data_IF_998756954951
#
_entry.id   IF_998756954951
#
_cell.length_a   1.000
_cell.length_b   1.000
_cell.length_c   1.000
_cell.angle_alpha   90.00
_cell.angle_beta   90.00
_cell.angle_gamma   90.00
#
_symmetry.space_group_name_H-M   'P 1'
#
loop_
_entity.id
_entity.type
_entity.pdbx_description
1 polymer ?
#
# COMPACT_ATOMS: atom_id res chain seq x y z
N UNK A 1 23.97 -36.88 -14.32
CA UNK A 1 23.72 -35.48 -14.74
C UNK A 1 22.60 -35.03 -13.54
N UNK A 2 22.95 -34.35 -12.97
CA UNK A 2 21.81 -33.61 -11.60
C UNK A 2 20.64 -32.76 -11.73
N UNK A 3 19.61 -34.26 -11.82
CA UNK A 3 18.21 -33.23 -11.84
C UNK A 3 17.90 -32.25 -10.64
N UNK A 4 18.81 -31.09 -10.34
CA UNK A 4 17.87 -30.30 -9.61
C UNK A 4 16.17 -30.50 -9.11
N UNK A 5 16.22 -30.76 -8.09
CA UNK A 5 14.71 -31.14 -7.73
C UNK A 5 13.95 -29.67 -7.38
N UNK A 6 13.52 -29.23 -8.26
CA UNK A 6 12.67 -27.76 -7.89
C UNK A 6 11.04 -28.43 -7.51
N UNK A 7 10.54 -27.82 -6.70
CA UNK A 7 9.22 -28.42 -5.87
C UNK A 7 8.03 -27.52 -7.18
N UNK A 8 7.32 -28.70 -7.26
CA UNK A 8 6.37 -28.57 -8.13
C UNK A 8 5.46 -27.07 -7.59
N UNK A 9 5.51 -26.44 -6.91
CA UNK A 9 4.70 -25.52 -6.60
C UNK A 9 5.68 -24.17 -7.26
N UNK A 10 4.58 -23.92 -7.95
CA UNK A 10 4.78 -22.50 -8.62
C UNK A 10 4.78 -21.26 -7.59
N UNK A 11 5.51 -21.05 -6.83
CA UNK A 11 5.30 -20.30 -5.46
C UNK A 11 6.09 -18.85 -5.85
N UNK A 12 6.77 -19.00 -6.70
CA UNK A 12 6.92 -17.36 -6.99
C UNK A 12 5.66 -16.62 -8.04
N UNK A 13 4.83 -17.41 -8.92
CA UNK A 13 3.80 -16.99 -9.56
C UNK A 13 2.41 -17.19 -8.76
N UNK A 14 2.30 -17.59 -7.45
CA UNK A 14 1.73 -16.98 -6.52
C UNK A 14 1.78 -15.47 -5.97
N UNK A 15 3.05 -15.59 -5.88
CA UNK A 15 3.18 -13.84 -4.76
C UNK A 15 3.33 -12.70 -5.70
N UNK A 16 3.91 -13.58 -7.11
CA UNK A 16 3.34 -12.29 -8.06
C UNK A 16 2.47 -11.91 -7.86
N UNK A 17 1.36 -12.34 -8.05
CA UNK A 17 -0.31 -12.32 -8.47
C UNK A 17 -0.47 -11.87 -6.88
N UNK A 18 -0.12 -12.14 -5.55
CA UNK A 18 -0.60 -11.51 -4.72
C UNK A 18 0.06 -10.10 -4.37
N UNK A 19 1.04 -9.83 -5.25
CA UNK A 19 1.44 -8.63 -5.32
C UNK A 19 0.98 -7.46 -5.74
N UNK A 20 0.70 -7.92 -7.03
CA UNK A 20 -0.01 -7.36 -8.44
C UNK A 20 -1.46 -6.73 -7.67
N UNK A 21 -1.91 -7.96 -6.93
CA UNK A 21 -3.85 -7.58 -6.73
C UNK A 21 -3.31 -6.79 -5.81
N UNK A 22 -2.68 -6.80 -4.70
CA UNK A 22 -2.38 -5.68 -3.39
C UNK A 22 -2.01 -4.29 -3.83
N UNK A 23 -1.17 -4.71 -5.24
CA UNK A 23 -0.77 -2.95 -5.90
C UNK A 23 -2.06 -2.63 -6.29
N UNK A 24 -3.14 -3.20 -6.37
CA UNK A 24 -4.42 -3.05 -7.00
C UNK A 24 -4.14 -3.09 -8.74
N UNK A 25 -3.25 -3.51 -9.07
CA UNK A 25 -2.96 -3.43 -10.68
C UNK A 25 -3.52 -4.68 -10.89
N UNK A 26 -4.28 -4.40 -12.27
CA UNK A 26 -4.38 -5.60 -13.59
C UNK A 26 -3.49 -6.46 -14.03
N UNK A 27 -3.23 -7.52 -14.74
CA UNK A 27 -2.75 -7.81 -15.41
C UNK A 27 -2.12 -7.05 -16.55
N UNK A 28 -3.19 -6.27 -17.16
CA UNK A 28 -2.76 -5.39 -18.47
C UNK A 28 -2.13 -3.72 -17.62
N UNK A 29 -2.70 -3.83 -16.87
CA UNK A 29 -1.85 -2.23 -16.15
C UNK A 29 -0.50 -2.70 -15.65
N UNK A 30 -0.23 -3.92 -15.36
CA UNK A 30 0.86 -4.47 -14.32
C UNK A 30 2.42 -4.50 -15.93
N UNK A 31 1.66 -4.73 -16.80
CA UNK A 31 2.35 -4.77 -18.27
C UNK A 31 3.06 -3.46 -18.62
N UNK A 32 1.67 -2.38 -19.07
CA UNK A 32 1.77 -1.50 -19.13
C UNK A 32 2.74 -0.31 -18.21
N UNK A 33 2.24 -0.98 -16.90
CA UNK A 33 3.48 -0.06 -15.88
C UNK A 33 5.51 -0.38 -15.86
N UNK A 34 5.05 -1.63 -16.68
CA UNK A 34 6.74 -2.37 -16.77
C UNK A 34 7.33 -1.10 -17.78
N UNK A 35 6.38 -1.70 -19.14
CA UNK A 35 6.64 -1.31 -20.24
C UNK A 35 6.78 0.47 -20.14
N UNK A 36 6.37 1.01 -19.48
CA UNK A 36 6.33 2.95 -19.58
C UNK A 36 7.35 3.22 -18.69
N UNK A 37 7.69 2.44 -17.70
CA UNK A 37 8.59 2.91 -16.59
C UNK A 37 10.17 2.34 -16.91
N UNK A 38 10.19 0.85 -17.89
CA UNK A 38 11.33 0.23 -18.11
C UNK A 38 11.74 0.61 -19.77
N UNK A 39 10.91 0.94 -20.59
CA UNK A 39 10.67 0.74 -21.75
C UNK A 39 10.60 -0.63 -22.57
N UNK A 40 10.25 -1.46 -21.69
CA UNK A 40 10.20 -3.18 -22.17
C UNK A 40 8.92 -3.46 -22.51
N UNK A 41 8.84 -5.03 -23.55
CA UNK A 41 8.20 -5.14 -24.29
C UNK A 41 7.09 -6.41 -24.24
N UNK A 42 6.73 -6.12 -22.44
CA UNK A 42 5.94 -6.95 -21.90
C UNK A 42 4.37 -7.11 -22.20
N UNK A 43 3.16 -8.07 -22.80
CA UNK A 43 1.82 -8.22 -22.62
C UNK A 43 1.16 -8.71 -21.64
N UNK A 44 0.22 -8.37 -21.29
CA UNK A 44 -0.76 -9.27 -20.50
C UNK A 44 -0.59 -10.63 -20.66
N UNK A 45 -0.47 -11.58 -21.25
CA UNK A 45 -0.42 -12.86 -21.49
C UNK A 45 1.05 -12.98 -21.19
N UNK A 46 2.14 -12.41 -21.23
CA UNK A 46 3.33 -12.53 -20.21
C UNK A 46 3.31 -12.75 -18.33
N UNK A 47 2.72 -11.34 -18.25
CA UNK A 47 2.49 -11.71 -16.65
C UNK A 47 1.91 -12.57 -16.44
N UNK A 48 0.48 -12.90 -17.20
CA UNK A 48 -0.38 -14.49 -16.60
C UNK A 48 0.29 -15.77 -16.97
N UNK A 49 1.30 -15.64 -17.63
CA UNK A 49 2.35 -16.73 -17.97
C UNK A 49 3.17 -17.34 -16.39
N UNK A 50 3.88 -16.17 -16.19
CA UNK A 50 4.79 -16.13 -14.69
C UNK A 50 3.41 -16.06 -13.78
N UNK A 51 2.96 -15.90 -13.79
CA UNK A 51 1.86 -15.80 -12.35
C UNK A 51 1.06 -17.52 -12.61
N UNK A 52 1.25 -17.98 -13.37
CA UNK A 52 0.62 -19.46 -13.40
C UNK A 52 2.11 -20.61 -13.62
N UNK A 53 3.30 -19.92 -13.36
CA UNK A 53 4.49 -20.59 -13.49
C UNK A 53 4.80 -21.55 -14.86
N UNK A 54 4.05 -21.05 -15.75
CA UNK A 54 4.76 -21.40 -17.43
C UNK A 54 5.68 -21.16 -17.75
N UNK A 55 5.88 -20.17 -17.33
CA UNK A 55 7.51 -19.45 -18.00
C UNK A 55 8.37 -18.66 -16.37
N UNK A 56 9.43 -18.85 -16.56
CA UNK A 56 10.11 -17.97 -15.48
C UNK A 56 10.43 -17.13 -16.24
N UNK A 57 10.12 -15.39 -15.21
CA UNK A 57 11.06 -14.38 -15.27
C UNK A 57 12.18 -14.09 -15.42
N UNK A 58 12.47 -13.13 -16.12
CA UNK A 58 14.38 -13.14 -16.19
C UNK A 58 14.82 -12.24 -14.50
N UNK A 59 16.24 -12.47 -13.87
CA UNK A 59 16.55 -11.95 -12.58
C UNK A 59 16.25 -9.82 -12.87
N UNK A 60 16.66 -9.54 -14.16
CA UNK A 60 16.10 -8.44 -14.44
C UNK A 60 14.81 -7.75 -14.64
N UNK A 61 13.49 -8.91 -14.85
CA UNK A 61 12.26 -8.58 -14.98
C UNK A 61 11.95 -8.93 -13.46
N UNK A 62 12.17 -9.76 -12.45
CA UNK A 62 12.32 -9.89 -11.14
C UNK A 62 12.50 -8.64 -10.36
N UNK A 63 13.31 -7.86 -10.56
CA UNK A 63 14.04 -6.44 -10.60
C UNK A 63 13.06 -5.13 -10.55
N UNK A 64 12.09 -5.60 -11.39
CA UNK A 64 11.38 -4.71 -12.23
C UNK A 64 9.97 -4.79 -11.58
N UNK A 65 9.86 -5.58 -11.54
CA UNK A 65 8.88 -6.10 -11.02
C UNK A 65 8.93 -6.19 -9.61
N UNK A 66 9.55 -6.24 -8.84
CA UNK A 66 9.77 -5.58 -7.38
C UNK A 66 9.55 -4.18 -7.20
N UNK A 67 10.30 -3.83 -7.97
CA UNK A 67 10.19 -1.93 -8.19
C UNK A 67 8.44 -1.49 -8.61
N UNK A 68 8.23 -2.18 -9.25
CA UNK A 68 6.81 -1.66 -9.70
C UNK A 68 5.69 -1.99 -8.62
N UNK A 69 5.60 -3.04 -8.08
CA UNK A 69 5.22 -3.79 -6.98
C UNK A 69 5.29 -3.01 -5.36
N UNK A 70 6.13 -2.53 -5.08
CA UNK A 70 7.33 -1.90 -4.35
C UNK A 70 7.14 -3.44 -3.28
N UNK A 71 7.09 -4.15 -3.57
CA UNK A 71 7.84 -5.55 -3.15
C UNK A 71 9.16 -6.00 -3.17
N UNK A 72 9.43 -6.60 -1.82
CA UNK A 72 10.85 -6.95 -1.69
C UNK A 72 10.92 -8.03 -2.55
N UNK A 73 12.44 -8.13 -3.17
CA UNK A 73 12.31 -9.03 -3.87
C UNK A 73 13.23 -10.63 -3.65
N UNK A 74 13.36 -11.01 -2.27
CA UNK A 74 13.60 -12.26 -1.51
C UNK A 74 12.13 -12.18 -1.19
N UNK A 75 11.20 -11.66 -0.76
CA UNK A 75 9.63 -11.84 -1.12
C UNK A 75 8.87 -12.72 -1.94
N UNK A 76 9.22 -12.41 -3.61
CA UNK A 76 8.83 -12.77 -4.69
C UNK A 76 10.11 -13.97 -5.21
N UNK A 77 11.06 -14.30 -4.81
CA UNK A 77 11.80 -15.50 -4.57
C UNK A 77 11.60 -16.76 -3.30
N UNK A 78 10.80 -16.71 -2.99
CA UNK A 78 10.76 -17.20 -1.75
C UNK A 78 11.64 -17.61 -0.74
N UNK A 79 12.79 -16.41 -0.21
CA UNK A 79 13.45 -16.32 0.75
C UNK A 79 12.67 -15.65 1.80
N UNK A 80 11.41 -14.73 2.18
CA UNK A 80 11.08 -14.12 2.95
C UNK A 80 9.47 -13.86 2.80
N UNK A 81 9.05 -14.40 3.87
CA UNK A 81 7.21 -14.40 4.40
C UNK A 81 6.82 -12.74 4.10
N UNK A 82 7.86 -11.80 4.25
CA UNK A 82 6.99 -10.84 4.40
C UNK A 82 7.72 -9.56 3.10
N UNK A 83 6.37 -9.33 2.46
CA UNK A 83 6.74 -8.63 1.30
C UNK A 83 7.28 -7.31 1.23
N UNK A 84 8.14 -7.04 2.28
CA UNK A 84 8.42 -5.63 2.42
C UNK A 84 9.64 -5.65 3.40
N UNK A 85 10.67 -4.71 3.06
CA UNK A 85 11.81 -4.73 4.42
C UNK A 85 10.99 -3.15 5.54
N UNK A 86 10.82 -3.81 6.34
CA UNK A 86 11.40 -2.39 7.84
C UNK A 86 11.95 -1.88 7.45
N UNK A 87 11.37 -0.56 6.81
CA UNK A 87 13.01 0.62 7.24
C UNK A 87 13.15 0.68 8.81
N UNK A 88 14.27 0.30 9.20
CA UNK A 88 14.96 0.40 10.78
C UNK A 88 14.88 1.23 11.50
N UNK A 89 14.10 2.51 11.04
CA UNK A 89 13.80 4.28 11.55
C UNK A 89 12.23 3.56 12.60
N UNK A 90 12.05 3.18 13.91
CA UNK A 90 10.66 2.67 14.15
C UNK A 90 10.03 4.46 14.71
N UNK A 91 9.78 5.37 14.14
CA UNK A 91 9.68 6.48 14.82
C UNK A 91 7.91 5.94 14.43
N UNK A 92 7.17 5.78 16.31
CA UNK A 92 6.04 4.97 16.46
C UNK A 92 5.20 6.36 17.52
N UNK A 93 3.98 6.65 16.96
CA UNK A 93 3.10 7.32 17.99
C UNK A 93 1.68 6.73 18.35
N UNK A 94 0.97 7.17 19.54
CA UNK A 94 0.08 6.74 19.61
C UNK A 94 -1.33 7.92 19.25
N UNK A 95 -2.49 7.70 18.45
CA UNK A 95 -4.12 7.70 18.44
C UNK A 95 -4.81 7.18 18.87
N UNK A 96 -6.06 7.61 19.94
CA UNK A 96 -6.88 7.46 20.04
C UNK A 96 -7.58 7.81 19.13
N UNK A 97 -8.94 6.70 18.80
CA UNK A 97 -10.21 6.90 18.41
C UNK A 97 -11.20 7.62 18.96
N UNK A 98 -11.69 8.41 18.41
CA UNK A 98 -12.71 9.73 18.92
C UNK A 98 -14.11 9.50 18.43
N UNK A 99 -14.51 8.78 16.97
CA UNK A 99 -15.29 8.37 16.52
C UNK A 99 -15.98 7.04 16.03
N UNK A 100 -16.71 6.49 16.01
CA UNK A 100 -17.63 4.79 15.28
C UNK A 100 -16.90 4.55 13.71
N UNK A 101 -16.52 5.35 13.27
CA UNK A 101 -15.86 5.34 11.91
C UNK A 101 -15.13 4.26 11.04
N UNK A 102 -14.41 3.90 12.39
CA UNK A 102 -13.74 2.27 12.42
C UNK A 102 -14.09 0.72 12.54
N UNK A 103 -15.24 1.48 13.23
CA UNK A 103 -16.02 0.16 13.94
C UNK A 103 -16.61 -0.87 12.81
N UNK A 104 -16.70 -2.34 13.04
CA UNK A 104 -17.03 -2.61 14.64
C UNK A 104 -15.59 -3.40 15.09
N UNK A 105 -13.79 -3.10 14.65
CA UNK A 105 -12.88 -3.54 14.55
C UNK A 105 -12.07 -2.85 15.41
N UNK A 106 -12.72 -1.14 15.35
CA UNK A 106 -11.66 0.14 16.11
C UNK A 106 -12.88 1.00 16.68
N UNK A 107 -13.38 0.83 17.92
CA UNK A 107 -13.72 1.55 18.67
C UNK A 107 -13.81 2.80 19.27
N UNK A 108 -14.74 4.09 19.28
CA UNK A 108 -14.02 4.65 20.22
C UNK A 108 -13.63 4.64 21.73
N UNK A 109 -12.61 5.51 21.63
CA UNK A 109 -11.50 5.23 23.25
C UNK A 109 -10.56 4.04 22.78
N UNK A 110 -10.33 3.47 21.76
CA UNK A 110 -9.04 2.63 21.71
C UNK A 110 -7.94 3.58 21.07
N UNK A 111 -6.93 3.12 21.57
CA UNK A 111 -5.38 3.66 21.12
C UNK A 111 -4.86 2.87 20.38
N UNK A 112 -4.56 3.61 18.91
CA UNK A 112 -3.89 2.89 18.21
C UNK A 112 -2.34 3.05 17.95
N UNK A 113 -1.39 1.87 17.46
CA UNK A 113 -0.23 2.50 18.00
C UNK A 113 0.29 2.75 15.91
N UNK A 114 0.51 3.75 15.80
CA UNK A 114 0.88 3.92 14.56
C UNK A 114 2.45 4.40 13.78
N UNK A 115 3.09 3.99 13.18
CA UNK A 115 4.51 4.39 12.14
C UNK A 115 4.26 5.67 11.40
N UNK A 116 5.26 6.02 11.60
CA UNK A 116 5.36 7.42 10.69
C UNK A 116 6.31 7.59 9.71
N UNK A 117 7.08 6.44 9.75
CA UNK A 117 8.65 6.10 8.96
C UNK A 117 7.56 4.92 7.86
N UNK A 118 6.71 4.23 8.18
CA UNK A 118 6.31 2.97 6.91
C UNK A 118 5.31 3.45 5.69
N UNK A 119 6.29 3.37 4.72
CA UNK A 119 5.52 3.70 3.34
C UNK A 119 3.80 3.24 3.47
N UNK A 120 3.32 3.85 3.06
CA UNK A 120 1.76 3.55 3.17
C UNK A 120 1.48 2.99 1.76
N UNK A 121 0.40 1.73 1.86
CA UNK A 121 0.50 0.78 0.76
C UNK A 121 -1.53 0.29 0.70
N UNK A 122 -1.91 -0.31 -0.32
CA UNK A 122 -3.40 -0.78 -0.31
C UNK A 122 -3.52 -1.55 0.56
N UNK A 123 -4.66 -1.67 1.50
CA UNK A 123 -5.24 -2.34 2.31
C UNK A 123 -4.95 -1.79 3.29
N UNK A 124 -3.86 -1.35 3.97
CA UNK A 124 -3.25 -0.43 5.19
C UNK A 124 -4.33 0.82 5.80
N UNK A 125 -4.14 0.34 7.12
CA UNK A 125 -5.23 1.19 7.94
C UNK A 125 -3.82 2.81 8.38
N UNK A 126 -4.85 4.09 7.74
CA UNK A 126 -3.51 5.16 8.05
C UNK A 126 -4.09 6.34 8.96
N UNK A 127 -3.31 6.63 9.03
CA UNK A 127 -3.50 8.09 10.01
C UNK A 127 -3.62 9.22 8.85
N UNK A 128 -4.67 10.01 9.12
CA UNK A 128 -4.75 11.21 7.65
C UNK A 128 -5.43 11.99 7.99
N UNK A 129 -4.28 13.36 8.28
CA UNK A 129 -4.80 15.04 8.24
C UNK A 129 -5.30 15.61 7.03
N UNK A 130 -6.37 15.94 7.63
CA UNK A 130 -7.20 17.35 6.76
C UNK A 130 -6.67 18.11 6.56
N UNK A 131 -7.00 19.29 5.70
CA UNK A 131 -6.63 20.90 5.74
C UNK A 131 -6.86 21.45 7.15
N UNK A 132 -7.85 20.87 7.80
CA UNK A 132 -8.51 21.60 9.01
C UNK A 132 -8.19 21.18 9.91
N UNK A 133 -6.69 20.73 9.94
CA UNK A 133 -5.92 20.05 10.95
C UNK A 133 -6.73 18.50 11.60
N UNK A 134 -7.98 17.92 10.70
CA UNK A 134 -8.85 16.94 11.65
C UNK A 134 -8.02 15.79 10.98
N UNK A 135 -7.86 14.42 12.46
CA UNK A 135 -7.06 13.52 11.83
C UNK A 135 -8.43 12.61 11.82
N UNK A 136 -8.00 11.53 11.02
CA UNK A 136 -8.89 10.55 10.56
C UNK A 136 -7.87 9.43 10.33
N UNK A 137 -8.55 7.98 11.20
CA UNK A 137 -8.23 7.07 10.42
C UNK A 137 -8.67 6.16 9.49
N UNK A 138 -8.41 6.01 8.61
CA UNK A 138 -9.29 5.09 7.12
C UNK A 138 -8.48 3.97 6.50
N UNK A 139 -8.94 3.17 5.99
CA UNK A 139 -7.99 2.16 4.85
C UNK A 139 -8.09 3.16 3.62
N UNK A 140 -6.89 2.87 3.37
CA UNK A 140 -6.05 3.23 2.17
C UNK A 140 -6.53 1.97 0.82
N UNK A 141 -7.75 2.53 0.04
CA UNK A 141 -7.95 1.57 -1.06
C UNK A 141 -7.30 1.79 -2.23
N UNK A 142 -6.77 1.55 -3.38
CA UNK A 142 -6.31 1.78 -4.62
C UNK A 142 -7.46 0.89 -5.29
N UNK A 143 -8.04 2.20 -6.40
CA UNK A 143 -8.89 1.63 -7.22
C UNK A 143 -8.36 2.28 -8.81
N UNK A 144 -9.27 2.27 -9.88
CA UNK A 144 -8.50 2.74 -11.16
C UNK A 144 -8.45 4.11 -11.41
N UNK A 145 -9.05 4.85 -10.31
CA UNK A 145 -9.00 6.35 -10.81
C UNK A 145 -8.57 6.72 -9.42
N UNK A 146 -7.49 6.30 -8.86
CA UNK A 146 -6.97 6.64 -7.74
C UNK A 146 -6.96 6.02 -6.36
N UNK A 147 -6.76 7.05 -5.03
CA UNK A 147 -6.70 6.60 -3.91
C UNK A 147 -7.98 6.93 -3.46
N UNK A 148 -8.92 5.79 -2.62
CA UNK A 148 -9.98 5.95 -1.41
C UNK A 148 -9.19 5.71 0.03
N UNK A 149 -9.87 6.90 0.93
CA UNK A 149 -9.59 6.79 1.93
C UNK A 149 -11.16 5.97 2.87
N UNK A 150 -11.33 4.56 3.16
CA UNK A 150 -12.55 4.32 3.29
C UNK A 150 -12.44 3.75 4.51
N UNK A 151 -14.04 4.31 5.30
CA UNK A 151 -14.31 4.15 6.84
C UNK A 151 -14.31 2.42 6.95
N UNK A 152 -14.09 1.93 7.81
CA UNK A 152 -14.51 0.03 8.26
C UNK A 152 -16.19 0.10 8.75
N UNK A 153 -16.99 1.52 8.67
CA UNK A 153 -18.27 1.43 9.37
C UNK A 153 -18.86 1.87 7.88
N UNK A 154 -19.84 0.65 7.15
CA UNK A 154 -20.58 1.17 6.05
C UNK A 154 -21.44 2.50 6.78
N UNK A 155 -22.05 2.82 7.21
CA UNK A 155 -22.57 4.05 7.68
C UNK A 155 -21.74 5.27 6.94
N UNK A 156 -20.46 5.51 6.42
CA UNK A 156 -19.15 6.44 6.43
C UNK A 156 -19.18 6.45 5.02
N UNK A 157 -19.23 7.46 4.67
CA UNK A 157 -19.21 7.37 2.42
C UNK A 157 -16.94 7.59 2.35
N UNK A 158 -16.88 6.62 1.31
CA UNK A 158 -15.59 6.85 1.11
C UNK A 158 -15.58 7.65 1.04
N UNK A 159 -13.97 8.23 1.18
CA UNK A 159 -13.34 10.03 0.84
C UNK A 159 -12.23 9.17 -0.49
N UNK A 160 -13.19 9.98 -2.03
CA UNK A 160 -11.71 9.86 -2.99
C UNK A 160 -10.63 10.59 -3.15
N UNK A 161 -9.28 10.56 -3.19
CA UNK A 161 -8.31 10.91 -3.23
C UNK A 161 -7.97 10.97 -4.51
N UNK A 162 -7.87 12.47 -5.46
CA UNK A 162 -8.12 12.19 -6.79
C UNK A 162 -6.64 11.76 -7.48
N UNK A 163 -6.02 11.88 -8.76
CA UNK A 163 -5.20 11.17 -9.29
C UNK A 163 -3.72 11.95 -9.42
N UNK A 164 -3.59 12.48 -8.42
CA UNK A 164 -2.19 12.85 -7.76
C UNK A 164 -1.65 11.92 -7.37
N UNK A 165 0.03 11.77 -7.61
CA UNK A 165 0.68 10.76 -7.28
C UNK A 165 0.56 10.31 -5.76
N UNK A 166 1.19 9.35 -5.50
CA UNK A 166 1.93 8.64 -3.83
C UNK A 166 2.83 9.96 -3.74
N UNK A 167 3.29 10.62 -4.72
CA UNK A 167 4.16 11.79 -4.86
C UNK A 167 3.65 13.30 -3.73
N UNK A 168 2.35 13.26 -3.93
CA UNK A 168 1.09 14.25 -3.53
C UNK A 168 0.85 13.83 -2.43
N UNK A 169 1.23 12.95 -1.25
CA UNK A 169 0.86 12.23 -0.02
C UNK A 169 1.96 12.48 0.82
N UNK A 170 2.56 13.80 0.99
CA UNK A 170 2.90 14.31 1.60
C UNK A 170 3.61 13.24 3.02
N UNK A 171 5.04 12.36 2.83
CA UNK A 171 4.77 11.74 4.38
C UNK A 171 5.85 12.59 5.18
N UNK A 172 5.42 12.91 6.59
CA UNK A 172 5.64 13.86 6.97
C UNK A 172 6.91 13.64 7.97
N UNK A 173 7.92 12.81 6.97
CA UNK A 173 9.65 12.40 7.63
C UNK A 173 10.55 12.64 6.73
N UNK A 174 10.51 13.20 4.88
CA UNK A 174 11.50 13.76 4.25
C UNK A 174 10.87 14.37 3.12
N UNK A 175 11.55 15.67 2.79
CA UNK A 175 11.02 16.79 1.80
C UNK A 175 11.05 16.37 0.12
N UNK A 176 10.28 17.33 0.24
CA UNK A 176 10.25 17.97 -1.23
C UNK A 176 10.76 17.69 -2.41
N UNK A 177 10.12 17.23 -3.74
CA UNK A 177 10.04 18.30 -5.04
C UNK A 177 8.77 18.03 -6.14
N UNK A 178 8.73 19.07 -6.16
CA UNK A 178 7.46 19.40 -7.27
C UNK A 178 8.01 18.82 -8.41
N UNK A 179 6.90 18.56 -9.46
CA UNK A 179 6.92 19.29 -11.48
C UNK A 179 5.68 18.30 -12.00
N UNK A 180 4.28 19.30 -11.70
CA UNK A 180 3.86 18.76 -13.01
C UNK A 180 2.68 20.45 -12.94
N UNK A 181 3.21 21.30 -13.35
CA UNK A 181 2.08 22.70 -14.16
C UNK A 181 1.83 21.94 -15.46
N UNK A 182 0.52 21.79 -15.46
CA UNK A 182 -0.08 22.31 -16.64
C UNK A 182 -1.58 21.98 -16.43
N UNK A 183 -2.26 23.68 -16.26
CA UNK A 183 -3.86 24.00 -16.58
C UNK A 183 -4.74 23.19 -16.69
N UNK A 184 -5.72 22.47 -15.89
CA UNK A 184 -7.26 22.37 -16.38
C UNK A 184 -7.97 23.42 -15.29
N UNK A 185 -8.93 23.99 -15.67
CA UNK A 185 -9.98 24.71 -15.32
C UNK A 185 -10.63 23.99 -14.46
N UNK A 186 -11.54 24.53 -13.52
CA UNK A 186 -12.56 24.74 -12.68
C UNK A 186 -13.08 23.32 -12.26
N UNK A 187 -13.01 22.86 -11.14
CA UNK A 187 -14.25 22.62 -10.34
C UNK A 187 -14.17 21.84 -9.48
N UNK A 188 -14.11 22.20 -8.35
CA UNK A 188 -14.64 21.63 -6.95
C UNK A 188 -13.44 21.69 -5.47
N UNK A 189 -13.70 22.50 -4.68
CA UNK A 189 -13.32 22.25 -3.24
C UNK A 189 -12.61 21.11 -3.08
N UNK A 190 -11.44 20.89 -3.72
CA UNK A 190 -10.10 19.60 -3.45
C UNK A 190 -9.89 19.62 -1.84
N UNK A 191 -10.63 18.72 -1.40
CA UNK A 191 -10.14 18.75 0.12
C UNK A 191 -8.70 17.92 -0.02
N UNK A 192 -7.70 18.48 0.64
CA UNK A 192 -6.19 17.85 0.52
C UNK A 192 -5.74 16.76 1.78
N UNK A 193 -5.43 16.10 1.74
CA UNK A 193 -4.94 14.79 2.83
C UNK A 193 -3.78 15.00 2.64
N UNK A 194 -2.96 14.39 4.26
CA UNK A 194 -2.12 14.03 4.67
C UNK A 194 -1.98 12.73 5.18
N UNK A 195 -1.11 11.69 4.96
CA UNK A 195 -0.92 10.46 5.87
C UNK A 195 0.29 10.80 6.45
N UNK A 196 0.20 10.74 7.78
CA UNK A 196 0.78 10.94 9.02
C UNK A 196 1.66 9.35 9.62
N UNK A 197 1.23 8.48 9.12
CA UNK A 197 1.39 7.13 9.19
C UNK A 197 0.30 5.65 9.26
N UNK A 198 0.78 4.96 9.83
CA UNK A 198 0.35 3.50 9.53
C UNK A 198 0.07 2.63 10.77
N UNK A 199 -1.33 2.76 10.78
CA UNK A 199 -1.39 1.65 12.18
C UNK A 199 -0.47 0.53 12.15
N UNK A 200 -0.07 0.19 13.35
CA UNK A 200 0.61 -0.80 13.01
C UNK A 200 -0.17 -2.14 14.02
N UNK A 201 -0.40 -1.63 15.30
CA UNK A 201 -1.53 -2.41 16.07
C UNK A 201 -2.41 -1.50 17.00
N UNK A 202 -3.63 -2.06 17.68
CA UNK A 202 -4.41 -1.75 18.56
C UNK A 202 -4.03 -2.51 19.83
N UNK A 203 -3.59 -0.84 20.63
CA UNK A 203 -3.97 -1.52 21.90
C UNK A 203 -5.03 -1.43 22.97
N UNK A 204 -5.94 -1.80 23.15
CA UNK A 204 -7.14 -2.01 24.02
C UNK A 204 -7.06 -1.60 25.48
N UNK A 205 -7.04 -0.54 26.44
CA UNK A 205 -7.13 0.24 27.42
C UNK A 205 -7.17 -0.91 28.56
N UNK A 206 -8.13 -2.13 28.03
CA UNK A 206 -8.95 -2.68 29.31
C UNK A 206 -7.70 -4.21 30.25
N UNK A 207 -6.47 -3.75 29.84
CA UNK A 207 -5.28 -4.44 29.94
C UNK A 207 -4.58 -3.59 31.44
N UNK A 208 -4.72 -2.27 31.97
CA UNK A 208 -4.30 -1.50 32.25
C UNK A 208 -4.93 -1.08 34.15
N UNK A 209 -6.06 -1.81 34.18
CA UNK A 209 -7.07 -2.01 35.66
C UNK A 209 -6.51 -2.69 36.08
N UNK A 210 -5.69 -3.51 35.94
CA UNK A 210 -5.28 -4.53 37.28
C UNK A 210 -3.40 -4.49 37.36
N UNK A 211 -3.38 -3.34 38.22
CA UNK A 211 -2.12 -3.98 38.72
C UNK A 211 -2.28 -2.82 39.76
N UNK A 212 -2.28 -3.00 41.17
CA UNK A 212 -2.12 -2.12 42.50
C UNK A 212 -1.74 -0.20 42.53
#
# INVERSE_FOLDING_TARGET
MLRYQYSDDNEFGMRLRQARKDAGLTLQACADRLNHRYGMCINKGSISKYENGIHEPSISLVHCLSEILEVDRDYLLGRSEQPYTDDSETNLIHFKIDDDSMAPRYLPGDLLLISTCSKPRNGMYCLVRSDNDRRLVRRLIRNQYGWVLRALNPNYQDIIVGFHSLADLRYSSNELVSNYSDSVDGLRDEKSFMIEGIVIELRRRELFSEQH
#
